data_IF_486442550450
#
_entry.id   IF_486442550450
#
_cell.length_a   1.000
_cell.length_b   1.000
_cell.length_c   1.000
_cell.angle_alpha   90.00
_cell.angle_beta   90.00
_cell.angle_gamma   90.00
#
_symmetry.space_group_name_H-M   'P 1'
#
loop_
_entity.id
_entity.type
_entity.pdbx_description
1 polymer ?
#
# COMPACT_ATOMS: atom_id res chain seq x y z
N UNK A 1 20.38 -27.31 48.45
CA UNK A 1 18.30 -27.19 48.31
C UNK A 1 18.81 -25.76 47.40
N UNK A 2 18.25 -25.89 46.11
CA UNK A 2 18.02 -24.56 45.54
C UNK A 2 16.68 -23.80 45.98
N UNK A 3 16.67 -22.37 45.62
CA UNK A 3 15.98 -21.55 46.46
C UNK A 3 14.73 -21.26 45.14
N UNK A 4 13.58 -21.81 46.13
CA UNK A 4 12.22 -21.67 45.10
C UNK A 4 11.48 -20.26 45.19
N UNK A 5 11.46 -19.78 44.25
CA UNK A 5 11.09 -18.18 44.53
C UNK A 5 9.85 -18.81 44.11
N UNK A 6 8.63 -18.58 45.30
CA UNK A 6 7.58 -18.53 44.62
C UNK A 6 6.98 -16.91 44.62
N UNK A 7 6.15 -16.63 43.44
CA UNK A 7 5.60 -15.47 42.56
C UNK A 7 4.11 -15.87 43.29
N UNK A 8 3.52 -14.77 43.96
CA UNK A 8 2.14 -14.75 44.65
C UNK A 8 1.11 -13.82 44.18
N UNK A 9 1.40 -13.39 42.91
CA UNK A 9 0.79 -12.53 42.20
C UNK A 9 1.36 -11.95 40.62
N UNK A 10 0.89 -11.71 39.64
CA UNK A 10 1.15 -11.26 38.30
C UNK A 10 1.24 -9.25 38.32
N UNK A 11 0.85 -8.57 39.14
CA UNK A 11 0.54 -7.43 38.81
C UNK A 11 1.68 -6.25 38.17
N UNK A 12 2.63 -7.08 38.46
CA UNK A 12 4.00 -6.35 37.35
C UNK A 12 4.07 -6.78 35.76
N UNK A 13 3.09 -7.35 35.08
CA UNK A 13 2.97 -7.20 33.56
C UNK A 13 4.20 -8.61 33.15
N UNK A 14 4.39 -8.06 31.83
CA UNK A 14 5.62 -9.07 31.14
C UNK A 14 7.13 -7.95 31.55
N UNK A 15 7.75 -8.38 31.92
CA UNK A 15 9.36 -7.45 32.11
C UNK A 15 10.02 -7.93 30.56
N UNK A 16 10.73 -6.79 30.33
CA UNK A 16 11.68 -7.04 29.28
C UNK A 16 13.01 -7.95 29.63
N UNK A 17 13.69 -8.78 28.92
CA UNK A 17 14.76 -9.45 28.93
C UNK A 17 15.96 -9.16 29.49
N UNK A 18 16.05 -8.45 29.37
CA UNK A 18 17.25 -7.24 30.33
C UNK A 18 17.01 -7.10 31.53
N UNK A 19 15.82 -7.63 32.52
CA UNK A 19 15.51 -7.79 33.93
C UNK A 19 15.98 -9.25 34.35
N UNK A 20 16.10 -10.19 33.27
CA UNK A 20 16.12 -11.34 33.73
C UNK A 20 17.40 -11.61 34.88
N UNK A 21 17.33 -12.28 35.85
CA UNK A 21 17.72 -12.36 36.86
C UNK A 21 18.24 -11.30 38.03
N UNK A 22 17.49 -9.68 37.89
CA UNK A 22 17.47 -8.54 38.80
C UNK A 22 16.22 -9.11 39.56
N UNK A 23 16.79 -10.08 40.26
CA UNK A 23 16.22 -10.52 41.85
C UNK A 23 15.85 -9.54 42.42
N UNK A 24 16.86 -8.73 42.82
CA UNK A 24 16.55 -7.13 43.98
C UNK A 24 15.53 -6.28 43.30
N UNK A 25 14.98 -6.13 42.02
CA UNK A 25 14.11 -5.35 41.28
C UNK A 25 12.44 -5.54 41.95
N UNK A 26 11.47 -4.57 42.89
CA UNK A 26 10.67 -5.36 43.71
C UNK A 26 9.68 -5.42 42.57
N UNK A 27 9.84 -5.04 41.10
CA UNK A 27 8.59 -5.70 39.99
C UNK A 27 8.97 -7.57 39.62
N UNK A 28 10.10 -7.61 39.78
CA UNK A 28 10.65 -9.16 39.35
C UNK A 28 9.82 -10.25 39.91
N UNK A 29 9.39 -9.80 41.28
CA UNK A 29 8.72 -11.19 42.10
C UNK A 29 7.14 -11.14 41.43
N UNK A 30 6.52 -10.34 40.65
CA UNK A 30 5.20 -9.59 40.50
C UNK A 30 5.43 -9.79 39.07
N UNK A 31 6.46 -10.41 38.09
CA UNK A 31 6.26 -9.72 36.65
C UNK A 31 6.58 -11.50 35.86
N UNK A 32 6.48 -11.53 34.78
CA UNK A 32 6.15 -12.27 33.71
C UNK A 32 7.41 -12.10 33.21
N UNK A 33 8.01 -13.54 32.51
CA UNK A 33 8.76 -13.12 31.55
C UNK A 33 8.34 -13.14 30.12
N UNK A 34 7.10 -13.67 29.85
CA UNK A 34 6.79 -13.52 29.02
C UNK A 34 4.93 -13.42 29.09
N UNK A 35 4.05 -12.79 28.23
CA UNK A 35 2.58 -12.78 28.80
C UNK A 35 1.86 -12.78 27.60
N UNK A 36 1.45 -13.96 26.98
CA UNK A 36 0.75 -13.84 25.36
C UNK A 36 -0.41 -14.43 25.67
N UNK A 37 -1.47 -13.51 24.89
CA UNK A 37 -2.93 -14.05 24.88
C UNK A 37 -3.11 -13.23 26.26
N UNK A 38 -2.74 -13.27 27.39
CA UNK A 38 -3.15 -12.93 28.65
C UNK A 38 -2.89 -11.30 29.35
N UNK A 39 -3.82 -10.94 30.46
CA UNK A 39 -4.03 -9.67 31.20
C UNK A 39 -4.22 -9.48 32.52
N UNK A 40 -2.84 -9.49 32.76
CA UNK A 40 -2.13 -9.22 34.70
C UNK A 40 -3.45 -8.14 34.86
N UNK A 41 -4.33 -8.52 36.00
CA UNK A 41 -4.82 -7.50 36.54
C UNK A 41 -4.55 -6.82 37.76
N UNK A 42 -4.50 -6.08 37.97
CA UNK A 42 -4.32 -5.37 39.27
C UNK A 42 -4.54 -5.76 40.62
N UNK A 43 -5.51 -6.64 40.70
CA UNK A 43 -5.79 -7.66 41.65
C UNK A 43 -4.89 -8.98 42.25
N UNK A 44 -3.49 -9.12 41.28
CA UNK A 44 -2.90 -9.82 41.26
C UNK A 44 -3.20 -11.07 40.71
N UNK A 45 -4.33 -11.78 39.89
CA UNK A 45 -4.65 -12.97 38.77
C UNK A 45 -4.43 -12.48 37.66
N UNK A 46 -3.93 -13.27 36.69
CA UNK A 46 -4.06 -12.88 35.32
C UNK A 46 -5.22 -14.12 34.88
N UNK A 47 -5.88 -12.93 33.75
CA UNK A 47 -7.04 -13.93 32.74
C UNK A 47 -6.83 -13.89 31.41
N UNK A 48 -7.44 -14.58 30.96
CA UNK A 48 -7.57 -14.60 29.27
C UNK A 48 -7.81 -13.66 28.53
N UNK A 49 -7.10 -12.16 27.78
CA UNK A 49 -7.31 -11.42 26.40
C UNK A 49 -8.79 -11.44 26.92
N UNK A 50 -9.77 -11.04 26.58
CA UNK A 50 -11.55 -10.95 25.84
C UNK A 50 -11.13 -11.32 24.19
N UNK A 51 -12.07 -12.17 23.98
CA UNK A 51 -12.03 -12.32 22.30
C UNK A 51 -12.11 -10.51 21.75
N UNK A 52 -11.36 -11.08 20.70
CA UNK A 52 -12.19 -10.00 19.43
C UNK A 52 -13.53 -10.00 18.77
N UNK A 53 -14.09 -8.88 18.96
CA UNK A 53 -14.97 -8.61 17.91
C UNK A 53 -15.19 -8.27 16.24
N UNK A 54 -15.77 -9.31 15.02
CA UNK A 54 -15.77 -8.52 14.24
C UNK A 54 -16.46 -7.47 14.02
N UNK A 55 -16.18 -6.18 14.05
CA UNK A 55 -16.48 -5.05 13.99
C UNK A 55 -16.94 -4.58 11.65
N UNK A 56 -16.04 -4.95 11.24
CA UNK A 56 -16.57 -4.63 9.73
C UNK A 56 -15.38 -4.82 8.80
N UNK A 57 -14.96 -5.27 7.54
CA UNK A 57 -14.14 -5.72 6.58
C UNK A 57 -13.87 -4.26 5.86
N UNK A 58 -12.34 -3.99 5.89
CA UNK A 58 -12.01 -2.89 5.06
C UNK A 58 -11.46 -3.41 3.89
N UNK A 59 -11.18 -2.28 2.53
CA UNK A 59 -11.05 -2.78 1.45
C UNK A 59 -9.68 -4.15 1.18
N UNK A 60 -10.00 -4.72 0.30
CA UNK A 60 -8.54 -5.73 0.36
C UNK A 60 -7.26 -4.73 -0.43
N UNK A 61 -6.44 -5.41 -0.51
CA UNK A 61 -5.13 -4.84 -0.66
C UNK A 61 -5.34 -4.99 -2.53
N UNK A 62 -5.11 -3.41 -2.93
CA UNK A 62 -5.12 -2.98 -4.72
C UNK A 62 -4.24 -3.84 -5.09
N UNK A 63 -4.37 -4.81 -6.25
CA UNK A 63 -3.78 -5.58 -6.89
C UNK A 63 -3.65 -4.89 -8.38
N UNK A 64 -3.07 -5.06 -9.27
CA UNK A 64 -2.53 -4.48 -10.63
C UNK A 64 -3.40 -5.61 -11.29
N UNK A 65 -4.99 -4.95 -12.30
CA UNK A 65 -5.25 -5.83 -12.83
C UNK A 65 -4.58 -6.06 -14.22
N UNK A 66 -4.26 -6.81 -14.69
CA UNK A 66 -3.27 -7.72 -15.72
C UNK A 66 -3.92 -7.14 -16.89
N UNK A 67 -3.28 -6.22 -17.61
CA UNK A 67 -4.30 -5.63 -19.40
C UNK A 67 -3.26 -6.39 -19.91
N UNK A 68 -3.50 -6.93 -20.98
CA UNK A 68 -2.59 -7.29 -21.91
C UNK A 68 -2.99 -6.37 -23.34
N UNK A 69 -2.03 -6.77 -24.49
CA UNK A 69 -2.35 -6.15 -25.39
C UNK A 69 -3.29 -6.64 -26.27
N UNK A 70 -3.60 -7.73 -26.49
CA UNK A 70 -5.12 -8.22 -26.95
C UNK A 70 -6.29 -7.69 -26.44
N UNK A 71 -6.38 -7.34 -25.29
CA UNK A 71 -7.57 -6.26 -24.17
C UNK A 71 -8.09 -4.85 -24.60
N UNK A 72 -7.26 -4.20 -25.19
CA UNK A 72 -6.64 -2.84 -26.24
C UNK A 72 -7.04 -2.70 -27.62
N UNK A 73 -7.91 -2.02 -27.77
CA UNK A 73 -8.61 -0.96 -29.15
C UNK A 73 -8.18 0.20 -28.92
N UNK A 74 -7.84 0.70 -30.49
CA UNK A 74 -7.82 1.86 -30.69
C UNK A 74 -8.59 2.04 -31.55
N UNK A 75 -10.39 2.74 -31.91
CA UNK A 75 -11.22 2.92 -32.14
C UNK A 75 -11.11 3.93 -33.56
N UNK A 76 -10.20 5.21 -33.25
CA UNK A 76 -9.84 6.20 -33.79
C UNK A 76 -8.15 6.44 -34.57
N UNK A 77 -8.14 4.98 -34.42
CA UNK A 77 -6.30 5.07 -34.78
C UNK A 77 -5.44 4.65 -33.78
N UNK A 78 -3.97 4.32 -34.23
CA UNK A 78 -2.84 4.20 -33.41
C UNK A 78 -2.53 2.89 -33.44
N UNK A 79 -1.21 2.66 -33.08
CA UNK A 79 -0.57 1.42 -32.83
C UNK A 79 -0.71 1.42 -31.09
N UNK A 80 -1.74 0.24 -30.78
CA UNK A 80 -1.89 -0.11 -29.18
C UNK A 80 -0.23 -0.55 -28.82
N UNK A 81 0.15 -1.38 -29.93
CA UNK A 81 2.17 -1.93 -29.42
C UNK A 81 2.51 -0.80 -28.74
N UNK A 82 2.39 0.28 -29.16
CA UNK A 82 3.33 1.67 -29.51
C UNK A 82 3.18 2.21 -28.00
N UNK A 83 1.76 2.13 -27.82
CA UNK A 83 1.13 2.49 -26.42
C UNK A 83 1.66 2.04 -24.88
N UNK A 84 1.62 0.29 -25.62
CA UNK A 84 2.30 -0.51 -24.53
C UNK A 84 3.39 -0.44 -23.93
N UNK A 85 4.21 -0.31 -25.57
CA UNK A 85 5.81 0.17 -25.42
C UNK A 85 6.38 1.97 -24.61
N UNK A 86 5.17 2.59 -24.36
CA UNK A 86 5.68 3.64 -23.27
C UNK A 86 6.03 4.86 -24.28
N UNK A 87 5.70 5.24 -25.72
CA UNK A 87 5.86 5.21 -27.15
C UNK A 87 4.95 6.45 -27.41
N UNK A 88 3.71 6.03 -27.06
CA UNK A 88 2.85 7.09 -26.81
C UNK A 88 2.00 6.51 -28.39
N UNK A 89 0.87 7.02 -28.89
CA UNK A 89 -0.17 6.77 -29.86
C UNK A 89 -0.45 8.23 -30.81
N UNK A 90 -0.34 7.80 -31.79
CA UNK A 90 -1.56 9.09 -32.99
C UNK A 90 -2.42 8.43 -33.36
N UNK A 91 -3.70 9.52 -33.14
CA UNK A 91 -5.03 8.92 -33.77
C UNK A 91 -4.71 9.11 -35.37
N UNK A 92 -5.49 8.87 -35.97
CA UNK A 92 -5.48 8.78 -37.42
C UNK A 92 -6.80 9.63 -37.95
N UNK A 93 -8.11 9.85 -37.16
CA UNK A 93 -9.41 10.47 -37.35
C UNK A 93 -9.25 11.57 -37.05
N UNK A 94 -9.77 12.65 -37.36
CA UNK A 94 -10.29 14.14 -36.85
C UNK A 94 -10.70 14.15 -35.82
N UNK A 95 -10.60 15.04 -34.83
CA UNK A 95 -11.15 14.76 -33.46
C UNK A 95 -12.17 15.86 -33.82
N UNK A 96 -13.31 15.63 -33.33
CA UNK A 96 -15.05 16.05 -33.42
C UNK A 96 -15.66 15.46 -34.99
N UNK A 97 -14.55 14.35 -35.45
CA UNK A 97 -15.46 13.70 -36.47
C UNK A 97 -16.16 12.52 -35.59
N UNK A 98 -16.07 11.99 -34.47
CA UNK A 98 -17.11 11.05 -33.54
C UNK A 98 -17.01 11.65 -32.49
N UNK A 99 -18.25 11.66 -32.18
CA UNK A 99 -18.82 11.74 -30.17
C UNK A 99 -19.60 10.60 -29.62
N UNK A 100 -18.65 9.75 -28.49
CA UNK A 100 -17.46 10.69 -28.21
C UNK A 100 -16.23 9.94 -29.10
N UNK A 101 -14.97 10.49 -29.24
CA UNK A 101 -13.97 10.74 -29.35
C UNK A 101 -12.52 9.70 -28.87
N UNK A 102 -12.92 8.32 -28.66
CA UNK A 102 -12.55 7.51 -27.64
C UNK A 102 -10.57 6.85 -28.30
N UNK A 103 -9.93 7.53 -27.65
CA UNK A 103 -8.57 7.36 -27.85
C UNK A 103 -8.06 5.85 -27.74
N UNK A 104 -8.72 5.29 -26.77
CA UNK A 104 -8.53 3.67 -26.17
C UNK A 104 -9.30 3.11 -25.62
N UNK A 105 -9.88 1.80 -25.66
CA UNK A 105 -11.23 0.87 -25.02
C UNK A 105 -9.88 -0.13 -24.59
N UNK A 106 -10.51 -0.61 -23.62
CA UNK A 106 -9.80 -1.88 -22.56
C UNK A 106 -11.46 -2.35 -22.37
N UNK A 107 -10.91 -3.48 -22.64
CA UNK A 107 -11.95 -4.97 -22.64
C UNK A 107 -11.57 -5.84 -22.15
N UNK A 108 -11.65 -6.11 -21.10
CA UNK A 108 -11.21 -7.13 -19.93
C UNK A 108 -11.36 -8.50 -20.25
N UNK A 109 -12.63 -8.61 -21.50
CA UNK A 109 -12.85 -10.33 -21.97
C UNK A 109 -13.53 -11.13 -21.42
N UNK A 110 -14.02 -10.80 -19.92
CA UNK A 110 -15.34 -11.56 -19.05
C UNK A 110 -15.12 -10.11 -17.65
N UNK A 111 -16.17 -10.18 -16.85
CA UNK A 111 -16.25 -9.46 -15.96
C UNK A 111 -15.02 -9.06 -14.58
N UNK A 112 -14.42 -8.18 -14.80
CA UNK A 112 -13.30 -7.74 -13.78
C UNK A 112 -13.70 -6.67 -12.75
N UNK A 113 -13.84 -7.02 -11.59
CA UNK A 113 -13.89 -5.73 -10.16
C UNK A 113 -12.97 -4.80 -10.15
N UNK A 114 -12.81 -3.82 -11.00
CA UNK A 114 -12.01 -2.78 -10.99
C UNK A 114 -12.32 -2.14 -9.86
N UNK A 115 -10.94 -1.63 -9.17
CA UNK A 115 -11.98 -0.80 -7.73
C UNK A 115 -10.95 1.09 -7.90
N UNK A 116 -10.22 0.91 -9.39
CA UNK A 116 -9.76 2.19 -9.29
C UNK A 116 -9.15 2.37 -10.89
N UNK A 117 -9.29 3.45 -11.16
CA UNK A 117 -8.73 3.82 -12.30
C UNK A 117 -7.89 4.71 -12.30
N UNK A 118 -6.43 5.11 -12.39
CA UNK A 118 -5.70 6.09 -12.45
C UNK A 118 -5.09 6.58 -13.51
N UNK A 119 -4.66 8.08 -14.10
CA UNK A 119 -3.78 8.06 -15.54
C UNK A 119 -2.99 9.27 -15.10
N UNK A 120 -2.32 9.00 -15.05
CA UNK A 120 -0.56 9.43 -14.67
C UNK A 120 0.32 9.19 -15.88
N UNK A 121 0.64 10.70 -16.38
CA UNK A 121 1.93 10.88 -16.98
C UNK A 121 1.22 11.29 -18.72
N UNK A 122 0.44 11.62 -18.78
CA UNK A 122 -0.85 11.38 -20.07
C UNK A 122 -0.34 13.32 -20.88
N UNK A 123 -0.44 13.36 -21.94
CA UNK A 123 0.32 14.77 -22.65
C UNK A 123 -1.04 14.55 -23.62
N UNK A 124 -1.49 15.62 -23.94
CA UNK A 124 -2.26 15.39 -25.79
C UNK A 124 -1.20 16.76 -26.23
N UNK A 125 -1.33 16.23 -27.68
CA UNK A 125 -0.43 17.14 -28.60
C UNK A 125 -0.80 16.84 -29.56
N UNK A 126 -1.07 18.19 -30.67
CA UNK A 126 -1.76 18.15 -32.21
C UNK A 126 -0.37 17.47 -33.44
N UNK A 127 -0.71 16.29 -33.30
CA UNK A 127 0.05 15.34 -34.57
C UNK A 127 0.28 17.20 -35.62
N UNK A 128 1.52 17.21 -35.65
CA UNK A 128 2.03 18.80 -36.87
C UNK A 128 1.89 17.53 -38.01
N UNK A 129 2.02 18.42 -38.95
CA UNK A 129 1.78 17.91 -40.61
C UNK A 129 2.81 17.08 -41.02
N UNK A 130 3.61 17.16 -40.08
CA UNK A 130 4.78 15.78 -40.73
C UNK A 130 5.37 15.34 -39.13
N UNK A 131 5.29 14.12 -39.07
CA UNK A 131 6.04 13.01 -38.15
C UNK A 131 7.07 13.20 -36.95
N UNK A 132 6.97 14.98 -36.69
CA UNK A 132 8.26 15.35 -36.09
C UNK A 132 7.56 14.73 -34.76
N UNK A 133 8.91 14.67 -33.65
CA UNK A 133 9.23 14.55 -32.23
C UNK A 133 8.42 15.36 -32.05
N UNK A 134 7.10 14.70 -30.79
CA UNK A 134 6.29 15.62 -29.79
C UNK A 134 6.55 16.96 -29.30
N UNK A 135 8.48 17.00 -29.32
CA UNK A 135 9.14 17.87 -28.45
C UNK A 135 9.86 17.68 -27.00
N UNK A 136 10.73 17.89 -26.08
CA UNK A 136 10.36 17.44 -24.78
C UNK A 136 8.96 17.76 -24.31
N UNK A 137 8.57 16.81 -23.79
CA UNK A 137 7.19 16.81 -23.18
C UNK A 137 7.36 17.65 -21.58
N UNK A 138 6.63 18.11 -21.48
CA UNK A 138 6.71 18.86 -20.19
C UNK A 138 6.93 18.26 -18.88
N UNK A 139 8.28 17.82 -18.60
CA UNK A 139 8.71 17.15 -17.15
C UNK A 139 7.66 17.14 -16.46
N UNK A 140 7.16 16.19 -15.95
CA UNK A 140 6.35 15.77 -15.27
C UNK A 140 6.15 16.12 -13.50
N UNK A 141 5.96 17.49 -13.28
CA UNK A 141 6.23 18.47 -12.35
C UNK A 141 5.48 17.69 -10.89
N UNK A 142 6.42 16.98 -10.17
CA UNK A 142 5.74 16.42 -9.52
C UNK A 142 4.89 17.05 -8.17
N UNK A 143 3.54 16.52 -7.97
CA UNK A 143 2.52 16.88 -7.19
C UNK A 143 3.41 17.86 -6.21
N UNK A 144 2.75 18.92 -6.17
CA UNK A 144 3.24 19.96 -5.19
C UNK A 144 1.92 19.69 -4.24
N UNK A 145 2.27 18.88 -3.23
CA UNK A 145 2.00 18.70 -2.23
C UNK A 145 2.91 17.74 -1.23
N UNK A 146 3.06 18.18 0.06
CA UNK A 146 4.35 18.23 0.73
C UNK A 146 4.84 17.32 1.22
N UNK A 147 5.66 16.38 -0.29
CA UNK A 147 6.57 15.62 0.49
C UNK A 147 8.19 16.24 0.38
N UNK A 148 8.10 15.95 2.23
CA UNK A 148 9.48 15.87 2.83
C UNK A 148 10.00 15.04 2.45
N UNK A 149 11.36 14.26 1.93
CA UNK A 149 11.54 13.31 2.40
C UNK A 149 12.21 13.29 3.48
N UNK A 150 11.90 11.64 4.48
CA UNK A 150 11.68 11.68 6.12
C UNK A 150 13.15 11.63 5.73
N UNK A 151 14.02 12.71 6.92
CA UNK A 151 15.37 13.32 7.36
C UNK A 151 16.20 12.05 7.28
N UNK A 152 17.17 11.96 6.48
CA UNK A 152 18.00 10.61 7.63
C UNK A 152 18.30 10.25 9.16
N UNK A 153 18.32 12.02 9.65
CA UNK A 153 18.88 11.98 11.29
C UNK A 153 17.29 10.93 11.70
N UNK A 154 16.26 10.45 11.09
CA UNK A 154 15.51 9.66 11.99
C UNK A 154 15.57 8.12 11.71
N UNK A 155 16.33 7.62 11.42
CA UNK A 155 16.83 5.97 11.29
C UNK A 155 17.22 5.42 12.65
N UNK A 156 16.39 5.21 13.59
CA UNK A 156 16.86 4.27 14.87
C UNK A 156 17.67 3.24 14.88
N UNK A 157 18.61 2.94 14.68
CA UNK A 157 19.47 1.76 14.81
C UNK A 157 19.33 0.17 14.97
#
# INVERSE_FOLDING_TARGET
>A
MGEVHRQSNFTGGEIGPRFLGRRDLKAYASSLALCENMLPLPQGPIVRRPGLAHLDMIRNRLEAVPITAAMLSAPNGGDVAALVAGTGMVTTSVIGAADPHVLLEIDFGAPAMVGMIDLVDFALVEAGTGGGDPGDLPDPTPPQYPWKPSRPEYQIP
#
